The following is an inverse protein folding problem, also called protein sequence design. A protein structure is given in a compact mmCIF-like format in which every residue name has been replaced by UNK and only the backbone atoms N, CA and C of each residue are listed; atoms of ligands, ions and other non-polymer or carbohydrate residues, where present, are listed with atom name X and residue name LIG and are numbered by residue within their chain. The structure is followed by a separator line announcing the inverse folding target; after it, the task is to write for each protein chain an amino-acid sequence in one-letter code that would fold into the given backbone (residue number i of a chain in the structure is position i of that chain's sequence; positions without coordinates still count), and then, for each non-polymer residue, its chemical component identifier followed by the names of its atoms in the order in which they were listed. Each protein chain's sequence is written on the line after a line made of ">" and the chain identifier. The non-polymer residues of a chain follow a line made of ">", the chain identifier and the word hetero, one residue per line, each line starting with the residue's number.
data_IF_735644050457
#
_entry.id   IF_735644050457
#
_cell.length_a   1.000
_cell.length_b   1.000
_cell.length_c   1.000
_cell.angle_alpha   90.00
_cell.angle_beta   90.00
_cell.angle_gamma   90.00
#
_symmetry.space_group_name_H-M   'P 1'
#
loop_
_entity.id
_entity.type
_entity.pdbx_description
1 polymer ?
#
# COMPACT_ATOMS: atom_id res chain seq x y z
N UNK A 1 -1.41 -8.94 -4.88
CA UNK A 1 -0.56 -8.09 -6.43
C UNK A 1 -0.61 -8.81 -7.87
N UNK A 2 -0.70 -10.44 -7.60
CA UNK A 2 -0.09 -11.48 -8.56
C UNK A 2 -1.12 -11.51 -9.65
N UNK A 3 -2.79 -10.94 -9.17
CA UNK A 3 -3.63 -11.00 -9.72
C UNK A 3 -3.66 -10.02 -10.69
N UNK A 4 -3.15 -8.66 -10.76
CA UNK A 4 -3.19 -8.07 -11.68
C UNK A 4 -1.39 -7.87 -12.71
N UNK A 5 -0.87 -8.41 -12.00
CA UNK A 5 0.73 -8.89 -12.71
C UNK A 5 0.30 -9.76 -13.69
N UNK A 6 -0.59 -10.95 -13.39
CA UNK A 6 -1.20 -11.66 -14.70
C UNK A 6 -1.73 -11.20 -16.03
N UNK A 7 -2.35 -10.18 -15.53
CA UNK A 7 -2.87 -9.39 -16.40
C UNK A 7 -2.70 -8.63 -17.22
N UNK A 8 -1.05 -8.21 -16.74
CA UNK A 8 -0.27 -7.07 -17.66
C UNK A 8 0.01 -6.92 -19.04
N UNK A 9 -0.43 -8.00 -19.55
CA UNK A 9 -0.20 -8.07 -21.49
C UNK A 9 -1.54 -6.84 -21.63
N UNK A 10 -2.57 -7.67 -21.09
CA UNK A 10 -4.00 -7.49 -21.29
C UNK A 10 -4.16 -5.50 -20.86
N UNK A 11 -3.62 -5.24 -20.18
CA UNK A 11 -3.40 -3.76 -19.31
C UNK A 11 -3.09 -2.83 -20.27
N UNK A 12 -1.57 -3.32 -20.67
CA UNK A 12 -0.98 -2.83 -21.98
C UNK A 12 -1.14 -2.29 -22.96
N UNK A 13 -1.96 -3.80 -23.78
CA UNK A 13 -3.66 -3.75 -24.64
C UNK A 13 -4.22 -2.19 -24.85
N UNK A 14 -5.44 -2.42 -23.61
CA UNK A 14 -5.81 -1.98 -23.40
C UNK A 14 -5.39 -0.42 -23.18
N UNK A 15 -4.31 0.38 -22.29
CA UNK A 15 -4.03 0.95 -22.16
C UNK A 15 -3.96 2.45 -23.01
N UNK A 16 -3.61 2.03 -24.33
CA UNK A 16 -4.16 3.12 -25.07
C UNK A 16 -5.58 3.90 -24.90
N UNK A 17 -6.42 3.74 -24.41
CA UNK A 17 -7.47 3.89 -24.52
C UNK A 17 -7.87 4.79 -24.00
N UNK A 18 -8.71 6.32 -23.89
CA UNK A 18 -8.71 6.98 -23.02
C UNK A 18 -10.03 6.55 -21.63
N UNK A 19 -9.68 6.77 -20.63
CA UNK A 19 -10.91 6.38 -19.54
C UNK A 19 -11.36 4.75 -19.64
N UNK A 20 -10.24 4.17 -20.13
CA UNK A 20 -10.48 2.33 -19.59
C UNK A 20 -10.11 2.02 -18.10
N UNK A 21 -10.73 1.37 -17.79
CA UNK A 21 -11.02 0.59 -16.42
C UNK A 21 -10.46 -0.89 -15.92
N UNK A 22 -9.78 -1.15 -15.34
CA UNK A 22 -9.17 -2.83 -15.22
C UNK A 22 -9.95 -3.17 -13.77
N UNK A 23 -10.90 -4.46 -13.83
CA UNK A 23 -11.50 -5.01 -12.61
C UNK A 23 -10.37 -6.17 -12.33
N UNK A 24 -10.06 -6.03 -10.75
CA UNK A 24 -9.01 -6.72 -10.54
C UNK A 24 -9.53 -8.01 -9.89
N UNK A 25 -8.97 -9.27 -10.69
CA UNK A 25 -9.69 -10.59 -10.70
C UNK A 25 -9.73 -11.43 -9.44
N UNK A 26 -10.40 -11.87 -8.43
CA UNK A 26 -10.25 -12.87 -7.36
C UNK A 26 -10.03 -11.74 -5.99
N UNK A 27 -10.34 -10.96 -6.06
CA UNK A 27 -10.41 -9.54 -4.43
C UNK A 27 -11.33 -10.33 -3.78
N UNK A 28 -11.28 -10.54 -2.78
CA UNK A 28 -12.77 -10.62 -1.60
C UNK A 28 -13.39 -9.54 -1.74
N UNK A 29 -14.96 -9.55 -1.45
CA UNK A 29 -15.77 -8.71 -1.27
C UNK A 29 -16.29 -7.94 -2.50
N UNK A 30 -16.20 -6.57 -2.86
CA UNK A 30 -17.08 -6.17 -3.65
C UNK A 30 -16.02 -6.26 -5.37
N UNK A 31 -16.01 -6.44 -6.54
CA UNK A 31 -15.53 -5.93 -7.24
C UNK A 31 -14.91 -4.32 -7.26
N UNK A 32 -13.29 -4.68 -7.54
CA UNK A 32 -12.33 -3.67 -7.39
C UNK A 32 -12.15 -3.34 -8.63
N UNK A 33 -12.49 -1.85 -9.62
CA UNK A 33 -12.37 -1.76 -10.88
C UNK A 33 -11.81 -0.39 -10.63
N UNK A 34 -10.23 -0.40 -11.07
CA UNK A 34 -9.38 0.33 -11.22
C UNK A 34 -9.05 1.72 -12.29
N UNK A 35 -9.43 2.60 -12.84
CA UNK A 35 -8.20 3.07 -14.04
C UNK A 35 -7.21 3.02 -14.81
N UNK A 36 -6.91 2.86 -15.53
CA UNK A 36 -5.33 2.74 -16.20
C UNK A 36 -4.75 3.87 -15.62
N UNK A 37 -5.33 4.72 -15.48
CA UNK A 37 -4.33 6.29 -14.78
C UNK A 37 -4.13 5.86 -14.11
N UNK A 38 -4.79 5.37 -12.75
CA UNK A 38 -4.28 4.82 -11.22
C UNK A 38 -3.65 3.91 -11.13
N UNK A 39 -3.44 2.97 -12.33
CA UNK A 39 -2.19 2.07 -12.14
C UNK A 39 -0.86 2.49 -11.94
N UNK A 40 -0.32 1.71 -11.43
CA UNK A 40 1.07 2.30 -11.15
C UNK A 40 1.92 1.87 -12.49
N UNK A 41 2.94 2.60 -12.59
CA UNK A 41 3.76 3.05 -14.15
C UNK A 41 3.58 0.93 -14.64
N UNK A 42 4.74 -0.05 -14.01
CA UNK A 42 5.22 -1.08 -13.60
C UNK A 42 3.78 -2.02 -14.66
N UNK A 43 2.60 -1.65 -13.87
CA UNK A 43 1.95 -2.41 -14.75
C UNK A 43 1.23 -2.03 -16.23
N UNK A 44 1.55 -0.48 -16.49
CA UNK A 44 1.06 -0.05 -18.01
C UNK A 44 2.25 -0.22 -19.04
N UNK A 45 3.50 -0.27 -18.67
CA UNK A 45 4.71 -0.07 -19.08
C UNK A 45 5.85 -0.76 -18.71
N UNK A 46 6.88 -1.26 -19.50
CA UNK A 46 8.24 -1.95 -18.73
C UNK A 46 8.98 -1.00 -18.08
N UNK A 47 9.26 -1.86 -17.00
CA UNK A 47 10.32 -0.88 -16.01
C UNK A 47 11.33 -1.18 -15.35
N UNK A 48 11.70 -1.33 -13.83
CA UNK A 48 12.57 -2.18 -13.39
C UNK A 48 11.84 -2.96 -12.50
N UNK A 49 10.61 -2.46 -11.91
CA UNK A 49 10.36 -3.87 -11.24
C UNK A 49 9.23 -4.85 -11.92
N UNK A 50 8.41 -4.40 -13.04
CA UNK A 50 8.32 -5.43 -14.31
C UNK A 50 8.73 -6.58 -14.62
N UNK A 51 10.10 -5.77 -15.38
CA UNK A 51 11.21 -6.78 -15.75
C UNK A 51 11.84 -7.89 -14.53
N UNK A 52 11.94 -7.46 -13.27
CA UNK A 52 12.18 -8.16 -11.83
C UNK A 52 11.15 -9.22 -11.12
N UNK A 53 9.74 -8.62 -11.82
CA UNK A 53 8.83 -9.50 -10.69
C UNK A 53 9.45 -10.74 -10.42
N UNK A 54 9.62 -11.79 -11.64
CA UNK A 54 9.41 -12.59 -11.19
C UNK A 54 10.63 -13.65 -10.49
N UNK A 55 11.59 -12.63 -10.26
CA UNK A 55 12.87 -12.40 -9.62
C UNK A 55 12.10 -11.92 -7.96
N UNK A 56 11.42 -10.93 -7.72
CA UNK A 56 11.03 -10.56 -6.63
C UNK A 56 10.50 -11.25 -6.30
N UNK A 57 9.14 -11.77 -6.58
CA UNK A 57 7.91 -12.55 -6.11
C UNK A 57 8.49 -13.64 -5.00
N UNK A 58 9.42 -15.16 -5.54
CA UNK A 58 10.09 -15.90 -5.41
C UNK A 58 10.94 -15.74 -3.55
N UNK A 59 11.43 -14.71 -4.15
CA UNK A 59 12.35 -13.90 -2.78
C UNK A 59 11.09 -13.09 -1.77
N UNK A 60 9.88 -13.11 -2.39
CA UNK A 60 8.83 -12.31 -1.20
C UNK A 60 8.38 -13.24 -0.48
N UNK A 61 8.14 -14.56 -1.36
CA UNK A 61 7.85 -16.03 -0.61
C UNK A 61 9.15 -17.17 0.49
N UNK A 62 10.20 -16.70 -0.10
CA UNK A 62 10.80 -17.49 0.43
C UNK A 62 11.58 -16.58 1.85
N UNK A 63 11.50 -15.18 1.92
CA UNK A 63 11.69 -14.31 2.54
C UNK A 63 10.82 -15.31 3.98
N UNK A 64 11.80 -14.62 5.08
CA UNK A 64 11.15 -14.90 6.56
C UNK A 64 9.64 -14.13 6.67
N UNK A 65 9.33 -13.20 6.10
CA UNK A 65 7.97 -12.62 6.67
C UNK A 65 8.19 -11.31 5.88
N UNK A 66 6.82 -10.64 5.81
CA UNK A 66 6.26 -9.54 4.92
C UNK A 66 5.76 -8.22 5.99
N UNK A 67 6.18 -7.36 5.95
CA UNK A 67 5.43 -6.30 6.93
C UNK A 67 4.36 -4.81 6.02
N UNK A 68 3.64 -5.13 6.42
CA UNK A 68 2.68 -3.94 5.50
C UNK A 68 1.79 -3.14 6.61
N UNK A 69 2.23 -1.84 6.14
CA UNK A 69 1.36 -0.84 6.58
C UNK A 69 0.08 -0.55 6.59
N UNK A 70 -0.61 -1.58 7.58
CA UNK A 70 -2.13 -1.51 6.82
C UNK A 70 -2.20 -1.78 8.59
N UNK A 71 -3.46 -2.09 8.66
CA UNK A 71 -4.18 -2.94 10.32
C UNK A 71 -5.27 -3.93 10.01
N UNK A 72 -5.52 -5.07 10.66
CA UNK A 72 -6.23 -5.75 10.44
C UNK A 72 -7.64 -5.35 10.23
N UNK A 73 -8.12 -4.58 11.50
CA UNK A 73 -9.23 -3.89 11.68
C UNK A 73 -9.86 -3.31 10.50
N UNK A 74 -8.98 -2.82 9.93
CA UNK A 74 -9.33 -1.72 8.53
C UNK A 74 -9.64 -2.52 6.98
N UNK A 75 -8.98 -3.53 7.12
CA UNK A 75 -8.36 -4.63 5.62
C UNK A 75 -8.81 -5.78 5.59
N UNK A 76 -9.54 -6.57 6.69
CA UNK A 76 -9.38 -7.54 7.00
C UNK A 76 -9.60 -8.55 6.00
N UNK A 77 -10.50 -8.50 5.12
CA UNK A 77 -10.75 -9.75 3.98
C UNK A 77 -9.25 -9.32 2.88
N UNK A 78 -8.72 -8.75 2.92
CA UNK A 78 -6.95 -8.50 2.20
C UNK A 78 -6.29 -8.64 2.84
N UNK A 79 -6.24 -8.47 3.97
CA UNK A 79 -5.00 -8.92 4.83
C UNK A 79 -5.24 -10.78 5.10
N UNK A 80 -6.16 -11.52 5.37
CA UNK A 80 -6.78 -12.71 4.96
C UNK A 80 -5.90 -13.07 3.50
N UNK A 81 -6.52 -12.81 2.62
CA UNK A 81 -6.54 -12.73 0.76
C UNK A 81 -4.75 -13.03 0.91
N UNK A 82 -3.73 -11.59 0.92
CA UNK A 82 -2.41 -11.18 1.03
C UNK A 82 -1.85 -12.32 1.89
N UNK A 83 -2.47 -12.68 3.28
CA UNK A 83 -1.74 -14.01 3.84
C UNK A 83 -1.64 -15.11 3.34
N UNK A 84 -2.39 -15.51 2.41
CA UNK A 84 -2.86 -16.93 1.81
C UNK A 84 -1.68 -17.49 0.29
N UNK A 85 -1.57 -16.09 -0.60
CA UNK A 85 -1.14 -15.97 -1.52
C UNK A 85 0.01 -15.14 -1.60
N UNK A 86 0.66 -14.41 -0.77
CA UNK A 86 1.63 -13.34 -1.38
C UNK A 86 2.73 -13.57 -0.38
N UNK A 87 2.02 -13.90 0.94
CA UNK A 87 3.17 -14.06 1.87
C UNK A 87 3.27 -15.39 3.03
N UNK A 88 4.62 -16.19 3.40
CA UNK A 88 4.45 -16.80 4.48
C UNK A 88 4.51 -16.07 5.51
N UNK A 89 4.60 -15.31 5.78
CA UNK A 89 4.26 -14.59 7.28
C UNK A 89 3.48 -12.91 6.58
N UNK A 90 2.81 -12.85 7.22
CA UNK A 90 2.02 -10.97 6.88
C UNK A 90 2.17 -10.38 8.22
N UNK A 91 3.07 -9.21 8.39
CA UNK A 91 2.59 -8.74 9.71
C UNK A 91 1.87 -7.20 9.39
N UNK A 92 0.83 -7.17 9.83
CA UNK A 92 0.25 -5.60 9.58
C UNK A 92 0.46 -4.70 10.28
N UNK A 93 1.18 -3.59 10.37
CA UNK A 93 1.79 -2.40 11.37
C UNK A 93 1.50 -1.37 11.20
N UNK A 94 0.27 -1.23 10.53
CA UNK A 94 -0.32 0.42 10.42
C UNK A 94 -1.12 0.85 11.62
N UNK A 95 -1.38 2.15 11.35
CA UNK A 95 -1.01 2.95 10.71
C UNK A 95 0.44 3.27 11.42
N UNK A 96 1.34 3.42 10.55
CA UNK A 96 2.77 4.03 10.66
C UNK A 96 3.05 5.84 10.83
N UNK A 97 2.65 6.04 11.64
CA UNK A 97 2.53 8.20 11.99
C UNK A 97 3.05 8.57 10.85
N UNK A 98 3.36 9.37 10.13
CA UNK A 98 3.69 10.57 9.68
C UNK A 98 3.70 11.80 10.66
N UNK A 99 4.72 12.55 10.85
CA UNK A 99 5.19 13.56 12.06
C UNK A 99 4.28 14.27 11.77
N UNK A 100 3.73 15.15 13.28
CA UNK A 100 2.63 16.09 13.76
C UNK A 100 2.75 17.23 12.75
N UNK A 101 1.50 17.63 12.60
CA UNK A 101 0.97 19.05 11.91
C UNK A 101 2.01 20.09 12.96
N UNK A 102 2.50 20.70 12.28
CA UNK A 102 2.73 22.06 11.93
C UNK A 102 3.16 22.73 11.39
N UNK A 103 1.98 23.40 10.95
CA UNK A 103 2.45 24.85 10.37
C UNK A 103 2.40 24.69 8.62
N UNK A 104 1.91 25.05 7.92
CA UNK A 104 1.58 25.68 6.94
C UNK A 104 3.09 26.31 6.44
N UNK A 105 3.75 25.32 5.06
CA UNK A 105 4.53 25.80 4.04
C UNK A 105 4.10 25.14 2.73
N UNK A 106 3.29 25.92 1.80
CA UNK A 106 2.85 25.78 1.19
C UNK A 106 4.05 26.02 -0.21
N UNK A 107 4.32 24.73 -0.62
CA UNK A 107 5.72 24.90 -1.50
C UNK A 107 5.35 23.93 -2.51
N UNK A 108 5.13 23.78 -3.59
CA UNK A 108 5.01 22.81 -4.51
C UNK A 108 6.71 23.20 -5.70
N UNK A 109 7.60 22.15 -5.01
CA UNK A 109 8.66 21.75 -6.14
C UNK A 109 8.60 21.36 -7.53
N UNK A 110 8.85 22.28 -8.58
CA UNK A 110 8.93 22.40 -9.80
C UNK A 110 10.02 21.13 -10.35
N UNK A 111 9.47 19.65 -10.65
CA UNK A 111 9.81 19.04 -12.02
C UNK A 111 9.71 19.66 -12.88
N UNK A 112 10.28 20.50 -13.73
CA UNK A 112 10.21 20.67 -15.14
C UNK A 112 9.89 19.53 -15.96
N UNK A 113 8.92 19.26 -17.10
CA UNK A 113 9.01 18.83 -17.74
C UNK A 113 7.97 17.57 -18.49
N UNK A 114 6.69 17.37 -18.48
CA UNK A 114 6.00 16.92 -18.78
C UNK A 114 4.82 18.30 -19.34
N UNK A 115 4.22 17.61 -20.50
CA UNK A 115 3.29 18.16 -20.78
C UNK A 115 1.76 18.63 -20.35
N UNK A 116 1.94 19.47 -19.04
CA UNK A 116 0.60 19.48 -17.95
C UNK A 116 -1.06 19.94 -18.54
N UNK A 117 -2.08 19.13 -18.39
CA UNK A 117 -3.29 19.92 -18.35
C UNK A 117 -3.80 20.54 -17.61
N UNK A 118 -3.07 21.51 -17.32
CA UNK A 118 -2.82 22.53 -15.64
C UNK A 118 -4.35 22.86 -15.98
N UNK A 119 -4.93 22.26 -14.21
CA UNK A 119 -6.37 22.36 -14.01
C UNK A 119 -6.29 23.98 -13.55
N UNK A 120 -7.18 24.78 -13.92
CA UNK A 120 -7.33 26.25 -13.33
C UNK A 120 -6.98 26.26 -12.51
N UNK A 121 -6.45 26.85 -11.19
CA UNK A 121 -6.79 27.53 -9.96
C UNK A 121 -8.46 27.51 -9.41
N UNK A 122 -8.99 28.45 -10.49
CA UNK A 122 -10.44 28.62 -10.36
C UNK A 122 -11.41 27.38 -10.14
N UNK A 123 -10.79 25.91 -10.86
CA UNK A 123 -11.56 25.32 -11.20
C UNK A 123 -11.61 24.41 -9.75
N UNK A 124 -10.31 24.16 -8.87
CA UNK A 124 -9.76 23.90 -7.99
C UNK A 124 -10.73 24.60 -6.79
N UNK A 125 -10.36 25.76 -6.77
CA UNK A 125 -10.93 26.12 -5.75
C UNK A 125 -12.98 26.45 -5.78
N UNK A 126 -13.46 26.22 -6.46
CA UNK A 126 -14.56 26.07 -6.52
C UNK A 126 -14.57 24.35 -6.13
N UNK A 127 -14.29 23.41 -6.47
CA UNK A 127 -14.13 21.89 -6.32
C UNK A 127 -14.01 21.99 -4.49
N UNK A 128 -12.89 22.51 -4.24
CA UNK A 128 -12.73 23.17 -2.47
C UNK A 128 -13.87 23.52 -2.09
N UNK A 129 -14.17 24.57 -2.61
CA UNK A 129 -15.26 25.08 -1.82
C UNK A 129 -16.69 24.74 -1.59
N UNK A 130 -16.95 23.88 -2.74
CA UNK A 130 -18.42 23.05 -2.80
C UNK A 130 -18.31 21.98 -2.00
N UNK A 131 -17.08 21.12 -1.55
CA UNK A 131 -16.41 19.96 -0.49
C UNK A 131 -16.55 21.06 0.80
N UNK A 132 -16.20 22.25 0.59
CA UNK A 132 -15.92 22.82 2.10
C UNK A 132 -17.57 23.27 2.92
N UNK A 133 -18.79 23.38 2.05
CA UNK A 133 -19.53 23.89 1.91
C UNK A 133 -20.52 22.89 3.15
N UNK A 134 -21.49 23.42 4.00
CA UNK A 134 -22.31 22.56 5.29
C UNK A 134 -23.11 22.19 4.24
N UNK A 135 -23.45 20.71 4.72
CA UNK A 135 -24.63 19.71 4.14
C UNK A 135 -24.13 18.14 4.44
N UNK A 136 -25.25 17.60 4.29
CA UNK A 136 -25.33 15.87 5.09
C UNK A 136 -24.05 15.46 4.01
N UNK A 137 -23.75 15.72 3.31
CA UNK A 137 -22.41 14.72 2.22
C UNK A 137 -21.20 15.01 3.21
N UNK A 138 -21.14 16.23 3.64
CA UNK A 138 -19.54 16.39 4.27
C UNK A 138 -20.06 16.28 5.94
N UNK A 139 -21.35 16.04 6.15
CA UNK A 139 -21.36 15.19 7.56
C UNK A 139 -21.56 13.87 7.51
N UNK A 140 -21.60 13.10 6.14
CA UNK A 140 -21.55 11.93 6.40
C UNK A 140 -19.69 11.52 6.04
N UNK A 141 -19.27 12.52 5.21
CA UNK A 141 -17.45 12.02 5.37
C UNK A 141 -16.73 12.51 6.35
N UNK A 142 -16.96 13.53 7.23
CA UNK A 142 -16.19 13.61 8.62
C UNK A 142 -16.59 12.68 9.64
N UNK A 143 -17.88 11.92 9.54
CA UNK A 143 -18.58 10.70 10.41
C UNK A 143 -17.09 9.53 9.79
N UNK A 144 -17.51 9.60 8.72
CA UNK A 144 -16.69 7.75 8.18
C UNK A 144 -15.41 8.14 8.46
N UNK A 145 -14.94 9.55 8.97
CA UNK A 145 -13.42 10.19 8.53
C UNK A 145 -12.99 9.95 10.43
N UNK A 146 -14.18 10.29 11.12
CA UNK A 146 -13.65 9.89 12.84
C UNK A 146 -14.04 8.32 13.05
N UNK A 147 -14.90 7.91 12.20
CA UNK A 147 -14.64 5.56 12.67
C UNK A 147 -13.43 5.56 11.90
N UNK A 148 -12.84 5.91 11.26
CA UNK A 148 -11.36 5.15 10.45
C UNK A 148 -10.19 5.88 11.30
N UNK A 149 -10.73 6.93 12.21
CA UNK A 149 -9.57 7.30 13.18
C UNK A 149 -9.48 7.27 14.36
N UNK A 150 -10.88 6.63 14.82
CA UNK A 150 -11.04 5.86 15.36
C UNK A 150 -10.38 4.17 15.63
N UNK A 151 -10.71 3.72 14.80
CA UNK A 151 -10.32 2.11 14.26
C UNK A 151 -8.80 2.15 14.63
N UNK A 152 -8.29 3.28 13.55
CA UNK A 152 -6.62 3.39 13.33
C UNK A 152 -6.09 3.55 14.62
N UNK A 153 -6.63 4.38 15.98
CA UNK A 153 -6.05 4.52 17.13
C UNK A 153 -6.49 3.39 18.11
N UNK A 154 -7.62 2.93 17.74
CA UNK A 154 -7.67 1.28 18.73
C UNK A 154 -6.83 0.41 18.15
N UNK A 155 -6.50 -0.14 16.43
CA UNK A 155 -5.17 -0.59 16.32
C UNK A 155 -3.96 -0.19 16.97
N UNK A 156 -3.65 0.53 17.25
CA UNK A 156 -2.05 0.63 17.54
C UNK A 156 -1.90 0.35 19.55
N UNK A 157 -2.94 0.68 20.00
CA UNK A 157 -3.46 0.92 21.77
C UNK A 157 -2.73 -0.06 21.58
N UNK A 158 -3.07 -0.77 23.46
CA UNK A 158 -2.71 -2.16 23.63
C UNK A 158 -3.64 -3.11 23.38
N UNK A 159 -3.24 -4.35 23.04
CA UNK A 159 -4.43 -5.30 22.48
C UNK A 159 -5.34 -5.26 21.16
N UNK A 160 -4.94 -4.04 20.49
CA UNK A 160 -5.07 -3.68 19.52
C UNK A 160 -4.36 -4.41 18.32
N UNK A 161 -5.12 -4.56 17.11
CA UNK A 161 -4.52 -5.48 15.67
C UNK A 161 -3.23 -5.61 15.29
N UNK A 162 -2.72 -4.05 15.31
CA UNK A 162 -1.39 -3.76 14.90
C UNK A 162 -0.19 -3.74 15.92
N UNK A 163 -0.92 -3.55 17.33
CA UNK A 163 0.11 -3.73 18.14
C UNK A 163 0.29 -4.94 18.66
N UNK A 164 -0.88 -6.30 18.09
CA UNK A 164 -0.26 -7.73 18.44
C UNK A 164 0.55 -8.37 17.18
N UNK A 165 0.56 -7.42 16.08
CA UNK A 165 1.15 -7.90 14.98
C UNK A 165 2.60 -7.57 15.22
N UNK A 166 2.59 -6.53 16.32
CA UNK A 166 4.02 -5.53 16.34
C UNK A 166 5.09 -7.23 17.25
N UNK A 167 3.99 -7.04 18.03
CA UNK A 167 4.47 -8.45 19.35
C UNK A 167 4.81 -9.57 18.71
N UNK A 168 3.68 -10.20 18.03
CA UNK A 168 4.18 -11.55 16.93
C UNK A 168 5.27 -11.43 15.84
N UNK A 169 5.42 -10.31 15.73
CA UNK A 169 7.03 -10.01 14.80
C UNK A 169 8.07 -10.62 15.38
N UNK A 170 7.90 -9.57 16.72
CA UNK A 170 9.09 -9.66 17.86
C UNK A 170 9.25 -10.67 18.09
N UNK A 171 8.41 -11.78 18.30
CA UNK A 171 8.15 -13.17 18.85
C UNK A 171 9.23 -13.99 18.12
N UNK A 172 8.39 -13.72 16.95
CA UNK A 172 8.56 -14.77 15.45
C UNK A 172 10.70 -14.43 15.20
N UNK A 173 10.88 -13.13 15.37
CA UNK A 173 12.06 -12.77 14.96
C UNK A 173 13.30 -13.54 16.16
N UNK A 174 12.59 -13.27 17.64
CA UNK A 174 13.45 -13.72 18.28
C UNK A 174 13.45 -15.49 18.58
N UNK A 175 12.75 -15.81 18.21
CA UNK A 175 12.39 -17.19 17.90
C UNK A 175 13.98 -17.59 16.57
N UNK A 176 13.16 -17.50 15.70
CA UNK A 176 14.26 -17.22 14.82
C UNK A 176 15.65 -17.29 14.58
N UNK A 177 16.53 -16.11 15.88
CA UNK A 177 17.48 -15.66 16.53
C UNK A 177 17.95 -17.17 16.99
N UNK A 178 16.73 -17.44 18.24
CA UNK A 178 17.50 -18.76 18.81
C UNK A 178 17.80 -20.22 17.72
N UNK A 179 16.74 -20.10 16.71
CA UNK A 179 16.94 -21.33 15.97
C UNK A 179 18.37 -21.01 14.85
N UNK A 180 19.29 -20.40 15.19
CA UNK A 180 20.09 -20.06 14.77
C UNK A 180 19.70 -19.45 13.19
N UNK A 181 19.43 -18.58 13.37
CA UNK A 181 19.14 -17.69 12.03
C UNK A 181 19.43 -16.30 12.32
N UNK A 182 20.58 -15.74 11.37
CA UNK A 182 20.90 -14.15 11.50
C UNK A 182 20.02 -13.41 10.36
N UNK A 183 19.72 -12.37 10.67
CA UNK A 183 19.40 -10.65 10.21
C UNK A 183 20.42 -10.70 9.24
N UNK A 184 20.15 -10.98 7.71
CA UNK A 184 21.68 -10.44 7.02
C UNK A 184 22.01 -9.33 7.29
N UNK A 185 23.14 -8.62 7.40
CA UNK A 185 23.21 -7.63 7.01
C UNK A 185 22.35 -6.59 5.87
N UNK A 186 22.37 -5.84 5.82
CA UNK A 186 21.34 -4.80 4.93
C UNK A 186 22.39 -4.38 4.17
N UNK A 187 23.34 -5.40 3.10
CA UNK A 187 23.97 -5.18 1.99
C UNK A 187 22.92 -5.60 0.76
N UNK A 188 22.01 -5.98 0.90
CA UNK A 188 20.55 -6.27 -0.12
C UNK A 188 19.19 -6.16 0.53
N UNK A 189 18.80 -4.83 0.86
CA UNK A 189 17.76 -4.56 1.23
C UNK A 189 17.03 -4.71 0.00
N UNK A 190 16.32 -6.04 -0.63
CA UNK A 190 15.67 -5.60 -1.51
C UNK A 190 14.17 -5.73 -1.49
N UNK A 191 13.75 -4.42 -2.41
CA UNK A 191 12.61 -4.03 -2.67
C UNK A 191 12.10 -3.47 -1.55
N UNK A 192 11.49 -2.24 -1.39
CA UNK A 192 10.66 -1.29 -0.75
C UNK A 192 9.75 -1.29 -1.84
N UNK A 193 8.77 -1.94 -2.02
CA UNK A 193 7.45 -1.34 -2.90
C UNK A 193 6.60 -0.49 -2.21
N UNK A 194 7.11 1.07 -2.46
CA UNK A 194 5.95 1.93 -2.76
C UNK A 194 5.21 1.96 -3.65
N UNK A 195 3.60 0.87 -3.42
CA UNK A 195 2.43 1.79 -4.55
C UNK A 195 1.38 2.06 -3.46
N UNK A 196 1.04 3.63 -3.95
CA UNK A 196 0.11 3.91 -3.23
C UNK A 196 0.24 3.98 -1.46
N UNK A 197 1.08 4.68 -0.85
CA UNK A 197 0.88 4.83 0.50
C UNK A 197 1.66 3.57 1.12
N UNK A 198 1.25 2.14 1.02
CA UNK A 198 1.27 1.21 1.65
C UNK A 198 3.45 0.91 1.22
N UNK A 199 4.16 0.94 2.44
CA UNK A 199 5.31 0.58 2.25
C UNK A 199 5.06 -0.75 2.96
N UNK A 200 5.59 -2.04 2.09
CA UNK A 200 5.89 -3.10 1.64
C UNK A 200 7.56 -3.38 2.16
N UNK A 201 7.89 -4.19 3.61
CA UNK A 201 9.74 -4.23 3.34
C UNK A 201 9.01 -6.00 3.84
N UNK A 202 10.35 -6.60 3.01
CA UNK A 202 10.51 -8.22 2.91
C UNK A 202 11.59 -7.98 3.77
N UNK A 203 11.48 -9.05 4.73
CA UNK A 203 12.64 -9.74 5.70
C UNK A 203 13.49 -10.94 5.31
N UNK A 204 14.55 -10.74 5.19
CA UNK A 204 15.23 -11.93 4.62
C UNK A 204 16.04 -12.37 6.00
N UNK A 205 15.99 -13.43 6.21
CA UNK A 205 17.17 -14.23 7.52
C UNK A 205 17.63 -14.91 6.49
N UNK A 206 19.49 -15.41 6.85
CA UNK A 206 20.09 -16.49 6.39
C UNK A 206 20.60 -17.58 7.77
N UNK A 207 20.91 -19.11 7.57
CA UNK A 207 21.06 -19.91 8.12
C UNK A 207 23.19 -19.74 8.11
N UNK A 208 23.48 -19.75 9.05
CA UNK A 208 25.03 -20.01 8.98
C UNK A 208 25.00 -21.55 8.66
#
# INVERSE_FOLDING_TARGET
>A
MNNLFKMRADIIRISSAPGTVVSVPSMPGKEITIPVSELPSFLVQDDHLSKSWEQIKPFQLAGFGVIVNTFVDLELPYCEEFSRVDARRAYFVGPLAQPSCSTVHRGGDKRAGEAETAVPAVAIARAVAGFMERGAQRDGVEASARDLAGRARAAVGENGSSWRDIHRLIDDLVQARASGFRKSAPSKLSFVFAQNSAVVVIIRLEKK
#
